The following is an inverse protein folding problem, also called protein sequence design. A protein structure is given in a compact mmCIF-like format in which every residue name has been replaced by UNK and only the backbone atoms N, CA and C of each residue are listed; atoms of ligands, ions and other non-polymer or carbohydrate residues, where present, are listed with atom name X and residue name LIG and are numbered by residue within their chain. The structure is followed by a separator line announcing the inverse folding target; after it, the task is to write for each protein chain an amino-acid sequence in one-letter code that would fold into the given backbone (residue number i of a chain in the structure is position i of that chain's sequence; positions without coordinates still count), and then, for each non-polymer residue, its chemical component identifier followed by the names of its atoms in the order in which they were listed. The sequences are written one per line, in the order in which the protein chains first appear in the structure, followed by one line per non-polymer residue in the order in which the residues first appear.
data_IF_400309197586
#
_entry.id   IF_400309197586
#
_cell.length_a   1.000
_cell.length_b   1.000
_cell.length_c   1.000
_cell.angle_alpha   90.00
_cell.angle_beta   90.00
_cell.angle_gamma   90.00
#
_symmetry.space_group_name_H-M   'P 1'
#
loop_
_entity.id
_entity.type
_entity.pdbx_description
1 polymer ?
#
# COMPACT_ATOMS: atom_id res chain seq x y z
N UNK A 1 11.22 -33.73 -49.28
CA UNK A 1 12.39 -32.76 -48.21
C UNK A 1 11.45 -31.74 -47.88
N UNK A 2 10.91 -31.91 -46.49
CA UNK A 2 10.11 -31.15 -46.08
C UNK A 2 10.53 -30.53 -45.53
N UNK A 3 10.74 -29.11 -45.61
CA UNK A 3 11.52 -27.82 -44.73
C UNK A 3 9.82 -27.35 -43.51
N UNK A 4 10.41 -28.04 -42.69
CA UNK A 4 9.43 -27.51 -41.58
C UNK A 4 9.87 -26.42 -40.85
N UNK A 5 9.01 -25.04 -41.13
CA UNK A 5 8.92 -23.76 -40.88
C UNK A 5 8.81 -23.92 -39.34
N UNK A 6 9.69 -23.92 -38.33
CA UNK A 6 9.81 -23.47 -37.14
C UNK A 6 9.39 -21.99 -36.96
N UNK A 7 8.31 -21.67 -36.77
CA UNK A 7 7.89 -19.94 -36.65
C UNK A 7 8.26 -20.16 -35.35
N UNK A 8 9.60 -19.95 -34.99
CA UNK A 8 9.77 -18.95 -33.63
C UNK A 8 8.94 -18.07 -33.06
N UNK A 9 8.12 -18.19 -32.67
CA UNK A 9 7.07 -16.38 -31.98
C UNK A 9 8.20 -16.33 -31.06
N UNK A 10 8.78 -15.43 -31.49
CA UNK A 10 9.36 -14.52 -30.48
C UNK A 10 8.64 -13.82 -29.89
N UNK A 11 8.68 -13.52 -28.38
CA UNK A 11 7.40 -12.81 -27.90
C UNK A 11 7.79 -11.51 -28.12
N UNK A 12 7.36 -10.48 -29.17
CA UNK A 12 6.96 -9.44 -29.12
C UNK A 12 6.96 -8.69 -27.80
N UNK A 13 8.00 -7.98 -27.35
CA UNK A 13 7.74 -6.75 -25.85
C UNK A 13 7.77 -5.30 -26.22
N UNK A 14 7.99 -5.20 -27.41
CA UNK A 14 8.16 -3.92 -27.76
C UNK A 14 7.19 -2.78 -27.24
N UNK A 15 6.09 -3.11 -27.01
CA UNK A 15 5.09 -2.18 -26.16
C UNK A 15 5.66 -2.27 -24.46
N UNK A 16 6.39 -2.87 -23.94
CA UNK A 16 6.59 -2.67 -22.89
C UNK A 16 8.04 -1.94 -22.64
N UNK A 17 7.49 -0.65 -22.08
CA UNK A 17 8.85 0.50 -21.90
C UNK A 17 9.81 -0.07 -20.75
N UNK A 18 10.79 -0.08 -20.64
CA UNK A 18 11.88 0.02 -20.04
C UNK A 18 12.24 1.12 -18.84
N UNK A 19 11.91 0.44 -17.45
CA UNK A 19 10.89 1.89 -16.35
C UNK A 19 12.37 1.42 -15.70
N UNK A 20 13.30 2.10 -15.32
CA UNK A 20 14.36 1.78 -13.82
C UNK A 20 13.68 2.52 -12.80
N UNK A 21 13.34 1.70 -12.16
CA UNK A 21 13.07 2.56 -10.22
C UNK A 21 14.17 2.26 -9.12
N UNK A 22 14.31 3.06 -8.22
CA UNK A 22 15.18 3.17 -7.07
C UNK A 22 13.93 3.61 -5.75
N UNK A 23 14.50 3.07 -4.75
CA UNK A 23 13.70 3.36 -3.71
C UNK A 23 13.84 4.80 -3.09
N UNK A 24 14.91 5.45 -3.42
CA UNK A 24 15.26 6.68 -3.42
C UNK A 24 15.88 7.57 -4.49
N UNK A 25 16.02 8.68 -4.50
CA UNK A 25 16.85 9.71 -5.58
C UNK A 25 18.19 9.21 -5.62
N UNK A 26 18.98 8.86 -6.61
CA UNK A 26 19.75 8.51 -7.09
C UNK A 26 20.46 7.17 -6.31
N UNK A 27 19.19 6.40 -5.82
CA UNK A 27 19.75 5.08 -5.18
C UNK A 27 19.69 3.84 -6.44
N UNK A 28 20.09 2.80 -5.44
CA UNK A 28 20.63 1.80 -6.57
C UNK A 28 18.82 1.39 -7.44
N UNK A 29 19.06 1.33 -8.67
CA UNK A 29 17.55 0.98 -8.97
C UNK A 29 17.53 -0.52 -9.63
N UNK A 30 16.40 -0.89 -9.34
CA UNK A 30 15.65 -2.26 -10.40
C UNK A 30 15.33 -1.98 -11.63
N UNK A 31 15.44 -3.55 -11.84
CA UNK A 31 15.05 -3.53 -13.52
C UNK A 31 13.01 -3.25 -13.13
N UNK A 32 12.29 -2.71 -14.37
CA UNK A 32 11.04 -2.74 -14.48
C UNK A 32 10.33 -2.48 -15.68
N UNK A 33 9.07 -3.10 -15.85
CA UNK A 33 8.92 -2.68 -17.17
C UNK A 33 7.05 -2.08 -16.66
N UNK A 34 6.94 -1.38 -18.09
CA UNK A 34 4.89 -0.62 -18.11
C UNK A 34 5.08 -0.74 -19.22
N UNK A 35 4.03 -1.21 -18.88
CA UNK A 35 3.33 -1.22 -20.21
C UNK A 35 1.97 -0.36 -20.41
N UNK A 36 2.04 0.79 -21.24
CA UNK A 36 0.67 1.76 -21.30
C UNK A 36 -0.35 1.15 -22.42
N UNK A 37 -1.86 1.90 -21.38
CA UNK A 37 -2.59 1.84 -22.51
C UNK A 37 -2.92 2.43 -23.99
N UNK A 38 -3.69 2.02 -24.53
CA UNK A 38 -3.42 2.72 -26.32
C UNK A 38 -4.20 4.20 -26.07
N UNK A 39 -5.03 4.17 -24.81
CA UNK A 39 -5.69 5.77 -24.45
C UNK A 39 -5.39 6.36 -23.15
N UNK A 40 -4.85 7.21 -23.14
CA UNK A 40 -4.84 8.23 -21.56
C UNK A 40 -5.37 9.58 -21.65
N UNK A 41 -5.92 9.78 -22.71
CA UNK A 41 -7.34 10.71 -22.55
C UNK A 41 -7.95 10.64 -21.16
N UNK A 42 -8.97 9.71 -20.87
CA UNK A 42 -9.02 9.72 -19.69
C UNK A 42 -7.85 8.80 -18.90
N UNK A 43 -8.63 9.51 -17.48
CA UNK A 43 -7.69 8.72 -16.15
C UNK A 43 -7.88 6.77 -16.11
N UNK A 44 -7.01 6.10 -16.14
CA UNK A 44 -6.69 4.35 -16.45
C UNK A 44 -6.18 4.12 -15.38
N UNK A 45 -6.43 2.86 -15.09
CA UNK A 45 -6.48 1.87 -13.50
C UNK A 45 -4.67 1.66 -14.32
N UNK A 46 -4.34 0.76 -12.95
CA UNK A 46 -2.76 0.80 -12.71
C UNK A 46 -2.79 -0.85 -12.30
N UNK A 47 -2.16 -1.76 -13.07
CA UNK A 47 -2.11 -3.04 -12.46
C UNK A 47 -0.62 -2.98 -11.75
N UNK A 48 -0.47 -3.67 -10.74
CA UNK A 48 0.62 -3.68 -10.28
C UNK A 48 1.05 -5.43 -10.40
N UNK A 49 2.15 -6.18 -10.52
CA UNK A 49 2.37 -7.19 -10.69
C UNK A 49 3.64 -7.64 -10.33
N UNK A 50 3.72 -8.74 -9.31
CA UNK A 50 4.90 -9.17 -8.37
C UNK A 50 5.15 -10.66 -8.80
N UNK A 51 6.40 -11.25 -9.63
CA UNK A 51 6.85 -12.32 -10.08
C UNK A 51 7.18 -12.70 -8.96
N UNK A 52 7.40 -14.30 -9.37
CA UNK A 52 7.75 -15.28 -8.21
C UNK A 52 9.33 -15.24 -8.41
N UNK A 53 9.69 -16.19 -7.44
CA UNK A 53 11.41 -16.49 -7.00
C UNK A 53 12.02 -16.49 -8.01
N UNK A 54 11.49 -17.65 -9.63
CA UNK A 54 12.01 -18.13 -10.80
C UNK A 54 12.38 -16.90 -11.94
N UNK A 55 11.68 -15.88 -11.46
CA UNK A 55 11.47 -14.59 -12.59
C UNK A 55 12.53 -13.58 -12.20
N UNK A 56 13.68 -13.90 -11.04
CA UNK A 56 14.18 -12.38 -10.54
C UNK A 56 15.60 -12.61 -11.17
N UNK A 57 16.13 -11.48 -11.27
CA UNK A 57 16.71 -10.73 -12.69
C UNK A 57 17.66 -9.20 -12.70
N UNK A 58 18.00 -9.50 -13.47
CA UNK A 58 18.56 -7.68 -14.14
C UNK A 58 18.36 -7.37 -15.26
N UNK A 59 17.48 -8.37 -16.01
CA UNK A 59 17.37 -8.44 -17.50
C UNK A 59 15.81 -7.77 -17.48
N UNK A 60 14.59 -7.88 -16.77
CA UNK A 60 13.08 -7.38 -16.43
C UNK A 60 12.64 -8.49 -17.33
N UNK A 61 12.81 -8.30 -18.47
CA UNK A 61 12.08 -9.44 -19.33
C UNK A 61 11.71 -10.77 -19.22
N UNK A 62 12.46 -11.35 -17.91
CA UNK A 62 12.13 -12.62 -17.62
C UNK A 62 10.98 -12.48 -16.49
N UNK A 63 10.71 -11.51 -16.06
CA UNK A 63 9.07 -11.12 -15.15
C UNK A 63 8.23 -10.71 -16.20
N UNK A 64 8.10 -10.78 -17.37
CA UNK A 64 6.82 -10.98 -18.22
C UNK A 64 6.33 -12.49 -18.99
N UNK A 65 6.15 -13.07 -17.92
CA UNK A 65 5.60 -14.16 -17.60
C UNK A 65 4.11 -14.30 -16.69
N UNK A 66 3.42 -15.53 -17.77
CA UNK A 66 2.13 -15.78 -16.69
C UNK A 66 1.28 -14.05 -16.65
N UNK A 67 0.88 -13.38 -15.56
CA UNK A 67 -0.12 -12.46 -16.18
C UNK A 67 0.45 -11.49 -16.76
N UNK A 68 1.55 -10.45 -16.51
CA UNK A 68 2.12 -9.92 -17.16
C UNK A 68 2.05 -10.01 -18.88
N UNK A 69 2.36 -11.46 -19.27
CA UNK A 69 2.34 -11.77 -20.78
C UNK A 69 0.91 -12.02 -21.39
N UNK A 70 -0.42 -12.52 -20.32
CA UNK A 70 -1.85 -12.35 -20.29
C UNK A 70 -1.80 -10.77 -21.13
N UNK A 71 -1.19 -10.01 -20.18
CA UNK A 71 -2.10 -8.37 -20.09
C UNK A 71 -1.78 -7.73 -21.24
N UNK A 72 -0.32 -8.40 -21.83
CA UNK A 72 0.48 -7.79 -23.00
C UNK A 72 -0.44 -8.11 -24.57
N UNK A 73 -1.48 -9.33 -24.16
CA UNK A 73 -2.24 -9.84 -25.47
C UNK A 73 -3.30 -8.65 -26.17
N UNK A 74 -3.52 -8.56 -26.99
CA UNK A 74 -4.80 -7.71 -27.81
C UNK A 74 -5.81 -7.88 -27.59
N UNK A 75 -6.35 -8.91 -26.96
CA UNK A 75 -7.67 -8.65 -26.69
C UNK A 75 -7.76 -8.72 -24.58
N UNK A 76 -6.93 -8.76 -24.20
CA UNK A 76 -6.87 -8.73 -22.73
C UNK A 76 -6.13 -6.72 -22.70
N UNK A 77 -5.03 -5.98 -23.88
CA UNK A 77 -5.02 -4.54 -24.11
C UNK A 77 -6.81 -4.07 -24.51
N UNK A 78 -7.72 -4.43 -24.87
CA UNK A 78 -8.81 -4.14 -25.29
C UNK A 78 -9.77 -4.19 -24.42
N UNK A 79 -9.70 -5.50 -23.82
CA UNK A 79 -10.91 -5.83 -22.85
C UNK A 79 -10.77 -4.92 -21.23
N UNK A 80 -9.36 -4.15 -21.09
CA UNK A 80 -8.71 -3.93 -19.68
C UNK A 80 -7.45 -2.81 -20.60
N UNK A 81 -8.29 -1.42 -20.80
CA UNK A 81 -7.26 -0.76 -21.06
C UNK A 81 -6.71 -0.27 -19.56
N UNK A 82 -5.74 -0.63 -19.33
CA UNK A 82 -4.34 -0.26 -18.11
C UNK A 82 -3.11 -0.07 -18.16
N UNK A 83 -2.51 0.72 -17.11
CA UNK A 83 -1.11 0.18 -16.84
C UNK A 83 -0.77 -1.12 -16.42
N UNK A 84 0.42 -1.59 -16.96
CA UNK A 84 0.81 -2.75 -15.97
C UNK A 84 1.65 -2.40 -15.97
N UNK A 85 2.17 -2.51 -14.63
CA UNK A 85 3.99 -1.89 -13.98
C UNK A 85 4.30 -3.83 -13.43
N UNK A 86 5.42 -3.98 -13.92
CA UNK A 86 6.34 -5.08 -13.51
C UNK A 86 7.55 -5.04 -13.05
N UNK A 87 7.78 -4.78 -11.89
CA UNK A 87 8.72 -4.66 -11.57
C UNK A 87 9.62 -6.01 -11.13
N UNK A 88 10.71 -5.87 -11.48
CA UNK A 88 11.74 -7.39 -11.46
C UNK A 88 12.80 -7.24 -9.91
N UNK A 89 12.68 -8.07 -9.09
CA UNK A 89 13.19 -8.30 -7.92
C UNK A 89 14.69 -9.10 -8.05
N UNK A 90 15.99 -8.12 -8.04
CA UNK A 90 17.23 -8.83 -7.97
C UNK A 90 17.79 -10.04 -7.89
N UNK A 91 18.78 -10.40 -8.30
CA UNK A 91 18.63 -12.09 -7.68
C UNK A 91 19.32 -12.09 -6.29
N UNK A 92 18.96 -12.82 -5.55
CA UNK A 92 19.12 -13.39 -4.21
C UNK A 92 18.37 -12.61 -3.42
N UNK A 93 17.88 -11.57 -3.61
CA UNK A 93 16.49 -10.31 -2.99
C UNK A 93 15.37 -11.59 -3.00
N UNK A 94 14.07 -10.64 -2.22
CA UNK A 94 12.87 -10.67 -2.45
C UNK A 94 12.21 -9.62 -2.09
N UNK A 95 10.80 -9.82 -1.97
CA UNK A 95 9.85 -8.62 -2.37
C UNK A 95 9.41 -8.61 -0.92
N UNK A 96 9.59 -9.48 0.05
CA UNK A 96 9.15 -9.62 1.50
C UNK A 96 9.84 -10.67 2.23
N UNK A 97 9.80 -10.62 3.52
CA UNK A 97 10.36 -11.22 4.40
C UNK A 97 9.79 -12.84 4.07
N UNK A 98 10.55 -13.70 3.96
CA UNK A 98 9.89 -15.01 3.28
C UNK A 98 10.13 -16.07 4.90
N UNK A 99 9.45 -16.85 5.62
CA UNK A 99 9.84 -17.56 6.86
C UNK A 99 10.16 -18.84 6.05
N UNK A 100 10.92 -19.34 7.12
CA UNK A 100 11.52 -20.31 6.97
C UNK A 100 11.14 -21.69 7.34
N UNK A 101 10.16 -21.42 7.91
CA UNK A 101 8.83 -22.47 7.91
C UNK A 101 7.52 -22.55 6.45
N UNK A 102 7.81 -23.62 6.25
CA UNK A 102 6.76 -23.56 5.83
C UNK A 102 4.90 -23.41 5.87
N UNK A 103 4.60 -23.16 7.17
CA UNK A 103 3.25 -23.27 7.83
C UNK A 103 3.21 -21.87 8.70
N UNK A 104 3.92 -21.09 9.11
CA UNK A 104 3.90 -19.95 9.50
C UNK A 104 4.54 -18.92 9.31
N UNK A 105 3.91 -17.54 8.30
CA UNK A 105 4.91 -16.80 7.99
C UNK A 105 5.91 -15.56 8.98
N UNK A 106 6.72 -15.26 8.23
CA UNK A 106 7.55 -14.34 9.58
C UNK A 106 6.22 -12.91 9.34
N UNK A 107 6.37 -12.31 10.28
CA UNK A 107 5.96 -10.88 10.73
C UNK A 107 7.06 -9.79 9.65
N UNK A 108 6.13 -9.26 8.63
CA UNK A 108 7.27 -7.96 8.12
C UNK A 108 7.59 -7.25 8.96
N UNK A 109 8.94 -7.02 8.61
CA UNK A 109 10.43 -6.08 9.29
C UNK A 109 9.48 -4.46 9.44
N UNK A 110 9.67 -3.77 9.96
CA UNK A 110 9.21 -2.57 10.20
C UNK A 110 9.57 -1.75 8.73
N UNK A 111 10.84 -2.14 7.79
CA UNK A 111 11.25 -1.50 7.08
C UNK A 111 10.96 -2.43 5.53
N UNK A 112 9.75 -2.05 4.40
CA UNK A 112 10.43 -2.47 3.34
C UNK A 112 11.28 -3.24 3.23
N UNK A 113 11.57 -4.24 2.37
CA UNK A 113 12.76 -5.03 1.82
C UNK A 113 13.17 -4.41 0.65
N UNK A 114 14.64 -4.03 0.66
CA UNK A 114 15.04 -2.94 -0.20
C UNK A 114 14.63 -2.85 -1.84
N UNK A 115 13.90 -4.13 -2.29
CA UNK A 115 13.65 -4.29 -3.64
C UNK A 115 11.90 -3.51 -3.56
N UNK A 116 10.92 -3.89 -2.83
CA UNK A 116 9.85 -3.59 -2.20
C UNK A 116 9.87 -2.37 -2.02
N UNK A 117 10.14 -1.37 -2.03
CA UNK A 117 10.80 0.05 -1.21
C UNK A 117 10.74 0.95 -2.94
N UNK A 118 11.50 -0.04 -3.96
CA UNK A 118 11.78 0.15 -4.96
C UNK A 118 10.78 0.40 -5.97
N UNK A 119 9.40 -0.73 -5.19
CA UNK A 119 7.96 -0.97 -5.56
C UNK A 119 7.33 0.37 -5.41
N UNK A 120 7.12 0.36 -3.92
CA UNK A 120 6.70 1.55 -3.74
C UNK A 120 6.83 2.50 -4.61
N UNK A 121 8.07 2.94 -4.31
CA UNK A 121 8.24 4.53 -4.90
C UNK A 121 8.16 4.28 -6.82
N UNK A 122 8.12 3.10 -7.17
CA UNK A 122 7.85 3.05 -8.67
C UNK A 122 6.49 3.34 -8.65
N UNK A 123 5.58 2.89 -8.08
CA UNK A 123 4.44 3.38 -8.31
C UNK A 123 4.31 4.84 -8.22
N UNK A 124 4.79 5.29 -7.29
CA UNK A 124 4.28 7.04 -6.63
C UNK A 124 5.25 8.06 -8.38
N UNK A 125 6.39 7.01 -8.64
CA UNK A 125 6.80 7.93 -9.86
C UNK A 125 6.13 7.82 -11.50
N UNK A 126 4.71 6.65 -11.53
CA UNK A 126 4.14 6.35 -12.33
C UNK A 126 2.58 7.56 -11.93
N UNK A 127 2.35 7.25 -10.63
CA UNK A 127 1.09 8.48 -10.46
C UNK A 127 1.41 9.73 -10.98
N UNK A 128 2.69 10.34 -10.59
CA UNK A 128 3.37 11.42 -11.36
C UNK A 128 3.38 12.00 -12.29
N UNK A 129 3.74 10.74 -13.36
CA UNK A 129 3.69 10.88 -14.84
C UNK A 129 3.22 10.21 -15.73
N UNK A 130 2.04 9.81 -14.99
CA UNK A 130 0.56 9.01 -15.86
C UNK A 130 -0.37 9.12 -15.26
N UNK A 131 -0.82 9.23 -16.25
CA UNK A 131 -2.62 9.50 -16.33
C UNK A 131 -3.25 8.60 -15.08
N UNK A 132 -2.94 8.19 -14.18
CA UNK A 132 -3.36 7.36 -13.81
C UNK A 132 -4.83 7.39 -12.76
N UNK A 133 -6.09 6.36 -12.64
CA UNK A 133 -6.97 6.39 -11.86
C UNK A 133 -6.37 5.95 -10.63
N UNK A 134 -6.06 6.51 -9.24
CA UNK A 134 -5.86 5.76 -8.33
C UNK A 134 -7.15 5.19 -7.11
N UNK A 135 -8.20 5.30 -7.58
CA UNK A 135 -9.13 4.82 -7.06
C UNK A 135 -9.39 3.29 -7.70
N UNK A 136 -8.56 2.97 -9.15
CA UNK A 136 -8.19 1.71 -9.57
C UNK A 136 -7.08 1.14 -9.46
N UNK A 137 -6.28 0.83 -8.28
CA UNK A 137 -4.68 0.74 -8.17
C UNK A 137 -4.62 -0.56 -8.09
N UNK A 138 -4.47 -1.72 -8.80
CA UNK A 138 -4.80 -3.83 -8.21
C UNK A 138 -3.38 -3.75 -7.94
N UNK A 139 -3.23 -5.00 -7.05
CA UNK A 139 -1.66 -5.54 -7.03
C UNK A 139 -2.31 -7.32 -6.95
N UNK A 140 -1.22 -8.06 -7.33
CA UNK A 140 -1.37 -9.19 -7.62
C UNK A 140 0.14 -9.77 -7.75
N UNK A 141 0.70 -11.12 -6.81
CA UNK A 141 1.64 -11.92 -7.15
C UNK A 141 1.49 -13.36 -7.51
N UNK A 142 2.54 -13.95 -7.89
CA UNK A 142 2.49 -15.69 -7.14
C UNK A 142 3.41 -15.68 -6.21
N UNK A 143 3.48 -16.80 -5.61
CA UNK A 143 4.50 -17.30 -4.38
C UNK A 143 5.57 -15.85 -3.81
N UNK A 144 6.41 -15.97 -3.95
CA UNK A 144 7.25 -14.84 -3.83
C UNK A 144 6.65 -13.66 -3.93
N UNK A 145 6.02 -13.51 -4.76
CA UNK A 145 5.36 -11.95 -5.27
C UNK A 145 4.07 -12.10 -4.64
N UNK A 146 3.33 -13.13 -4.22
CA UNK A 146 2.31 -13.36 -3.10
C UNK A 146 2.33 -13.03 -2.31
N UNK A 147 3.32 -13.33 -1.31
CA UNK A 147 3.97 -12.49 0.05
C UNK A 147 4.63 -11.24 -0.22
N UNK A 148 4.99 -11.03 -1.33
CA UNK A 148 5.06 -9.56 -1.82
C UNK A 148 3.67 -8.62 -1.58
N UNK A 149 2.51 -9.47 -2.35
CA UNK A 149 1.30 -8.61 -2.14
C UNK A 149 0.95 -7.97 -0.67
N UNK A 150 0.97 -9.54 0.15
CA UNK A 150 0.35 -9.21 1.26
C UNK A 150 1.19 -8.00 1.95
N UNK A 151 2.76 -8.00 1.97
CA UNK A 151 3.01 -7.02 2.87
C UNK A 151 2.94 -5.57 2.17
N UNK A 152 2.79 -5.44 0.51
CA UNK A 152 2.52 -3.95 0.04
C UNK A 152 1.31 -3.87 0.58
N UNK A 153 0.21 -4.78 0.35
CA UNK A 153 -1.04 -4.56 0.89
C UNK A 153 -1.35 -3.83 2.53
N UNK A 154 -0.63 -4.79 3.34
CA UNK A 154 -0.49 -4.55 4.75
C UNK A 154 0.26 -3.06 4.86
N UNK A 155 1.24 -2.02 4.08
CA UNK A 155 1.93 -1.22 4.00
C UNK A 155 1.13 0.04 3.64
N UNK A 156 0.34 -0.27 2.51
CA UNK A 156 0.15 0.49 1.77
C UNK A 156 -1.69 0.37 1.60
N UNK A 157 -2.31 -0.23 2.55
CA UNK A 157 -3.63 -0.87 2.46
C UNK A 157 -4.86 0.20 1.89
N UNK A 158 -4.78 1.43 1.68
CA UNK A 158 -4.98 2.84 1.21
C UNK A 158 -4.45 3.30 -0.63
N UNK A 159 -3.91 2.26 -1.13
CA UNK A 159 -3.59 2.65 -2.49
C UNK A 159 -4.44 2.06 -3.20
N UNK A 160 -4.53 0.54 -2.87
CA UNK A 160 -4.82 -0.51 -3.70
C UNK A 160 -6.67 -0.98 -3.34
N UNK A 161 -7.48 -0.83 -4.54
CA UNK A 161 -9.00 -0.98 -4.51
C UNK A 161 -9.04 -2.65 -4.79
N UNK A 162 -8.22 -3.46 -4.90
CA UNK A 162 -8.13 -4.89 -5.12
C UNK A 162 -6.95 -5.41 -5.13
N UNK A 163 -6.72 -7.11 -4.20
CA UNK A 163 -5.48 -7.31 -4.12
C UNK A 163 -5.90 -8.72 -4.42
N UNK A 164 -4.88 -9.99 -5.16
CA UNK A 164 -4.71 -11.41 -5.55
C UNK A 164 -3.51 -12.02 -5.05
N UNK A 165 -3.56 -11.91 -3.66
CA UNK A 165 -2.30 -13.01 -3.51
C UNK A 165 -2.42 -14.15 -3.85
N UNK A 166 -1.37 -14.92 -4.56
CA UNK A 166 -1.74 -16.08 -4.98
C UNK A 166 -0.29 -17.16 -4.55
N UNK A 167 -0.90 -18.57 -3.86
CA UNK A 167 0.29 -18.87 -3.21
C UNK A 167 1.12 -18.45 -2.30
N UNK A 168 0.81 -17.66 -1.78
CA UNK A 168 2.11 -16.70 -0.74
C UNK A 168 1.15 -17.05 0.58
N UNK A 169 2.03 -15.98 1.58
CA UNK A 169 1.11 -15.72 3.29
C UNK A 169 1.73 -14.59 3.28
N UNK A 170 1.15 -14.24 5.00
CA UNK A 170 0.93 -13.14 5.88
C UNK A 170 0.74 -13.54 7.19
N UNK A 171 1.58 -13.38 7.69
CA UNK A 171 1.99 -13.47 9.41
C UNK A 171 0.57 -12.65 10.09
N UNK A 172 -0.54 -13.15 10.90
CA UNK A 172 -1.60 -13.56 11.33
C UNK A 172 -1.74 -11.68 12.06
N UNK A 173 -0.51 -11.45 12.82
CA UNK A 173 -0.23 -10.27 13.36
C UNK A 173 -0.71 -8.59 12.85
N UNK A 174 -0.82 -9.14 11.04
CA UNK A 174 -1.01 -7.65 10.11
C UNK A 174 -2.75 -8.17 9.46
N UNK A 175 -3.24 -8.91 10.26
CA UNK A 175 -4.32 -9.26 9.72
C UNK A 175 -5.72 -7.77 10.24
N UNK A 176 -5.22 -7.14 11.06
CA UNK A 176 -5.87 -5.97 11.36
C UNK A 176 -6.23 -5.00 10.09
N UNK A 177 -4.50 -4.59 9.29
CA UNK A 177 -4.41 -3.89 8.17
C UNK A 177 -5.27 -3.98 7.16
N UNK A 178 -5.55 -4.94 6.84
CA UNK A 178 -6.33 -5.97 5.78
C UNK A 178 -7.63 -5.89 6.06
N UNK A 179 -8.39 -5.58 7.27
CA UNK A 179 -9.77 -5.21 7.41
C UNK A 179 -10.46 -3.88 7.03
N UNK A 180 -11.45 -4.50 5.31
CA UNK A 180 -12.17 -3.27 4.74
C UNK A 180 -11.74 -3.12 3.53
N UNK A 181 -10.76 -4.25 2.61
CA UNK A 181 -10.04 -4.44 1.43
C UNK A 181 -10.26 -5.54 0.94
N UNK A 182 -10.90 -5.23 -0.10
CA UNK A 182 -11.12 -6.14 -1.64
C UNK A 182 -9.82 -7.10 -1.45
N UNK A 183 -9.95 -8.26 -1.19
CA UNK A 183 -8.97 -9.46 -1.12
C UNK A 183 -9.65 -10.84 -2.12
N UNK A 184 -8.81 -11.10 -2.53
CA UNK A 184 -9.05 -12.44 -3.28
C UNK A 184 -7.87 -13.24 -3.40
N UNK A 185 -7.50 -14.26 -2.53
CA UNK A 185 -6.66 -15.18 -2.09
C UNK A 185 -6.83 -16.42 -3.32
N UNK A 186 -5.68 -16.72 -3.68
CA UNK A 186 -5.86 -18.36 -4.57
C UNK A 186 -4.20 -19.33 -3.96
N UNK A 187 -4.82 -20.29 -3.86
CA UNK A 187 -4.12 -21.22 -3.28
C UNK A 187 -4.03 -23.06 -3.71
N UNK A 188 -2.85 -23.55 -4.37
CA UNK A 188 -3.44 -25.27 -4.12
C UNK A 188 -3.45 -25.69 -2.92
N UNK A 189 -4.13 -26.72 -2.87
CA UNK A 189 -4.39 -27.39 -1.73
C UNK A 189 -3.22 -28.24 -1.45
N UNK A 190 -3.11 -28.59 -2.64
CA UNK A 190 -1.67 -30.09 -2.19
C UNK A 190 -0.20 -29.01 -2.94
N UNK A 191 -0.22 -27.61 -2.63
CA UNK A 191 1.25 -26.87 -2.23
C UNK A 191 2.21 -27.28 -1.44
N UNK A 192 3.07 -28.24 -1.93
CA UNK A 192 4.26 -28.85 -1.38
C UNK A 192 5.14 -27.63 -0.90
N UNK A 193 5.31 -26.32 -1.79
CA UNK A 193 6.42 -25.39 -1.83
C UNK A 193 6.21 -24.46 -0.97
N UNK A 194 4.86 -23.89 -0.97
CA UNK A 194 3.96 -23.12 0.06
C UNK A 194 2.71 -23.79 0.90
N UNK A 195 3.29 -23.50 2.22
CA UNK A 195 1.74 -24.47 2.55
C UNK A 195 0.42 -23.93 2.62
N UNK A 196 -0.05 -24.11 2.43
CA UNK A 196 -1.56 -23.59 1.89
C UNK A 196 -1.92 -23.08 3.33
N UNK A 197 -1.93 -23.78 4.70
CA UNK A 197 -1.68 -23.42 5.73
C UNK A 197 -1.81 -21.49 5.77
N UNK A 198 -0.26 -21.01 5.66
CA UNK A 198 -0.35 -19.61 5.30
C UNK A 198 -1.48 -18.86 4.97
N UNK A 199 -2.38 -19.33 3.92
CA UNK A 199 -3.33 -18.64 3.36
C UNK A 199 -4.37 -18.56 4.35
N UNK A 200 -5.07 -20.39 4.90
CA UNK A 200 -5.56 -20.01 6.02
C UNK A 200 -5.63 -19.42 7.11
N UNK A 201 -4.19 -18.90 8.07
CA UNK A 201 -3.77 -18.90 9.14
C UNK A 201 -4.41 -17.02 8.78
N UNK A 202 -4.23 -16.54 7.89
CA UNK A 202 -4.10 -14.82 7.90
C UNK A 202 -5.80 -14.68 7.22
N UNK A 203 -6.63 -15.52 6.21
CA UNK A 203 -7.33 -15.43 5.81
C UNK A 203 -8.48 -15.46 7.21
N UNK A 204 -8.54 -16.53 7.87
CA UNK A 204 -9.59 -16.87 9.15
C UNK A 204 -9.29 -15.46 10.57
N UNK A 205 -8.09 -14.72 10.23
CA UNK A 205 -7.59 -13.90 11.07
C UNK A 205 -8.14 -12.75 10.75
N UNK A 206 -8.39 -12.19 9.29
CA UNK A 206 -8.68 -10.86 8.78
C UNK A 206 -10.50 -11.13 9.43
N UNK A 207 -11.19 -12.77 8.77
CA UNK A 207 -12.39 -12.98 9.33
C UNK A 207 -13.32 -12.34 10.78
N UNK A 208 -12.20 -12.70 11.73
CA UNK A 208 -12.20 -12.96 12.92
C UNK A 208 -12.14 -11.28 13.24
N UNK A 209 -11.63 -10.28 12.80
CA UNK A 209 -11.57 -8.88 12.67
C UNK A 209 -13.02 -8.42 12.09
N UNK A 210 -13.40 -8.92 11.20
CA UNK A 210 -14.76 -8.38 10.19
C UNK A 210 -14.29 -8.09 8.90
N UNK A 211 -13.41 -8.94 8.30
CA UNK A 211 -13.33 -8.61 7.23
C UNK A 211 -13.42 -9.67 6.17
N UNK A 212 -13.58 -9.50 4.79
CA UNK A 212 -14.19 -10.74 4.17
C UNK A 212 -13.75 -10.92 3.06
N UNK A 213 -12.43 -11.56 3.60
CA UNK A 213 -11.68 -11.89 1.80
C UNK A 213 -12.09 -13.31 1.12
N UNK A 214 -12.43 -13.02 -0.27
CA UNK A 214 -12.71 -14.21 -1.23
C UNK A 214 -11.51 -15.08 -1.23
N UNK A 215 -11.52 -16.60 -1.39
CA UNK A 215 -10.73 -17.07 -1.60
C UNK A 215 -10.91 -18.47 -2.47
N UNK A 216 -9.96 -18.85 -3.04
CA UNK A 216 -10.54 -20.09 -4.18
C UNK A 216 -8.63 -21.44 -3.41
N UNK A 217 -9.70 -21.75 -2.53
CA UNK A 217 -9.14 -23.02 -2.63
C UNK A 217 -9.11 -24.32 -3.94
N UNK A 218 -7.51 -25.04 -4.04
CA UNK A 218 -7.91 -25.57 -5.44
C UNK A 218 -7.76 -26.86 -4.70
N UNK A 219 -8.77 -28.09 -4.68
CA UNK A 219 -7.82 -29.25 -4.02
C UNK A 219 -7.16 -29.97 -4.66
N UNK A 220 -6.75 -30.36 -5.75
CA UNK A 220 -5.70 -30.75 -6.16
C UNK A 220 -4.45 -30.14 -7.05
N UNK A 221 -4.36 -28.98 -7.01
CA UNK A 221 -3.58 -28.23 -7.54
C UNK A 221 -2.31 -28.27 -6.85
N UNK A 222 -1.21 -27.76 -6.91
CA UNK A 222 0.10 -27.82 -6.08
C UNK A 222 0.72 -26.09 -6.05
N UNK A 223 1.86 -26.60 -6.92
CA UNK A 223 2.32 -24.95 -6.00
C UNK A 223 1.90 -23.70 -7.55
N UNK A 224 1.64 -24.34 -8.47
CA UNK A 224 1.29 -23.49 -9.97
C UNK A 224 -0.17 -22.80 -9.92
N UNK A 225 -0.76 -22.41 -8.63
CA UNK A 225 -2.14 -22.33 -8.91
C UNK A 225 -2.27 -21.13 -9.93
N UNK A 226 -1.46 -19.85 -9.83
CA UNK A 226 -1.57 -19.26 -10.52
C UNK A 226 -1.64 -19.41 -12.01
N UNK A 227 -1.82 -20.48 -12.39
CA UNK A 227 -2.71 -21.03 -14.00
C UNK A 227 -4.05 -20.83 -14.19
N UNK A 228 -4.58 -21.17 -12.89
CA UNK A 228 -5.60 -21.01 -12.40
C UNK A 228 -5.80 -19.61 -11.94
N UNK A 229 -5.74 -18.98 -11.39
CA UNK A 229 -6.05 -17.29 -11.33
C UNK A 229 -6.16 -16.85 -12.27
N UNK A 230 -4.86 -16.94 -13.14
CA UNK A 230 -5.04 -15.82 -14.48
C UNK A 230 -6.11 -16.70 -15.61
N UNK A 231 -6.21 -17.89 -15.22
CA UNK A 231 -7.32 -18.43 -16.21
C UNK A 231 -7.87 -17.47 -17.22
N UNK A 232 -8.93 -18.12 -17.55
CA UNK A 232 -9.64 -16.80 -18.10
C UNK A 232 -9.66 -15.41 -17.71
N UNK A 233 -8.72 -15.00 -17.28
CA UNK A 233 -8.74 -14.22 -16.85
C UNK A 233 -9.41 -13.26 -15.42
N UNK A 234 -9.73 -14.33 -14.63
CA UNK A 234 -11.06 -14.34 -13.75
C UNK A 234 -10.71 -13.38 -12.87
N UNK A 235 -9.46 -13.57 -12.37
CA UNK A 235 -8.86 -12.65 -11.42
C UNK A 235 -8.94 -11.40 -11.69
N UNK A 236 -8.20 -11.24 -12.81
CA UNK A 236 -7.87 -9.50 -12.91
C UNK A 236 -9.62 -9.02 -13.25
N UNK A 237 -10.49 -10.00 -13.94
CA UNK A 237 -12.02 -9.44 -14.41
C UNK A 237 -12.41 -8.83 -13.56
N UNK A 238 -12.59 -9.91 -12.23
CA UNK A 238 -12.84 -9.52 -10.82
C UNK A 238 -12.11 -8.06 -9.85
N UNK A 239 -10.92 -8.04 -10.04
CA UNK A 239 -10.00 -6.62 -9.90
C UNK A 239 -10.53 -5.38 -10.69
N UNK A 240 -11.08 -5.89 -11.94
CA UNK A 240 -11.21 -4.70 -12.78
C UNK A 240 -13.16 -3.91 -11.91
N UNK A 241 -13.70 -4.98 -11.24
CA UNK A 241 -14.92 -4.38 -10.56
C UNK A 241 -14.76 -3.65 -9.23
N UNK A 242 -13.73 -3.58 -8.90
CA UNK A 242 -13.38 -3.71 -7.77
C UNK A 242 -12.86 -1.33 -8.01
N UNK A 243 -13.29 -0.88 -6.98
CA UNK A 243 -12.94 0.88 -6.62
C UNK A 243 -12.09 0.81 -5.31
N UNK A 244 -11.66 1.46 -5.02
CA UNK A 244 -11.00 2.08 -3.84
C UNK A 244 -12.57 2.88 -2.94
N UNK A 245 -13.10 2.45 -1.70
CA UNK A 245 -13.66 3.24 -1.15
C UNK A 245 -12.84 3.88 -0.27
N UNK A 246 -12.70 5.09 -0.17
CA UNK A 246 -11.76 5.87 1.00
C UNK A 246 -12.51 5.47 2.74
N UNK A 247 -13.67 5.68 2.76
CA UNK A 247 -14.92 5.01 4.06
C UNK A 247 -14.06 3.33 4.39
N UNK A 248 -13.60 2.66 3.37
CA UNK A 248 -13.54 1.18 3.92
C UNK A 248 -12.31 1.47 4.81
N UNK A 249 -11.00 2.41 4.59
CA UNK A 249 -10.01 2.51 5.27
C UNK A 249 -10.16 2.98 6.88
N UNK A 250 -11.52 3.80 7.12
CA UNK A 250 -11.54 3.81 8.78
C UNK A 250 -11.85 2.57 9.80
N UNK A 251 -12.50 0.86 8.38
CA UNK A 251 -12.92 -0.52 9.11
C UNK A 251 -11.33 -0.95 9.80
N UNK A 252 -10.36 -0.78 9.36
CA UNK A 252 -9.03 -1.71 9.37
C UNK A 252 -8.65 -0.75 10.69
N UNK A 253 -8.65 1.12 10.45
CA UNK A 253 -7.98 1.47 11.49
C UNK A 253 -8.69 1.50 12.80
N UNK A 254 -9.93 1.02 12.78
CA UNK A 254 -10.53 0.56 14.60
C UNK A 254 -10.14 -0.73 14.52
N UNK A 255 -10.20 -1.30 13.57
CA UNK A 255 -9.46 -2.86 14.09
C UNK A 255 -8.03 -2.84 14.31
N UNK A 256 -7.42 -1.90 13.82
CA UNK A 256 -6.13 -1.92 14.30
C UNK A 256 -5.97 -1.02 16.01
N UNK A 257 -6.53 0.27 16.35
CA UNK A 257 -6.65 0.48 17.30
C UNK A 257 -7.28 -0.49 18.12
N UNK A 258 -8.14 -1.34 18.19
CA UNK A 258 -9.02 -2.06 18.93
C UNK A 258 -7.34 -3.10 19.29
N UNK A 259 -7.14 -4.01 18.56
CA UNK A 259 -6.06 -4.95 18.41
C UNK A 259 -5.01 -4.27 19.41
N UNK A 260 -4.27 -3.31 19.63
CA UNK A 260 -3.84 -2.73 20.22
C UNK A 260 -3.73 -2.25 21.31
N UNK A 261 -5.09 -1.37 21.66
CA UNK A 261 -5.11 -0.56 22.86
C UNK A 261 -6.28 -1.14 23.32
N UNK A 262 -6.78 -2.62 23.34
CA UNK A 262 -7.90 -2.90 23.85
C UNK A 262 -8.23 -3.28 25.20
N UNK A 263 -6.76 -3.33 26.36
CA UNK A 263 -6.87 -3.33 28.23
C UNK A 263 -6.56 -2.25 28.23
N UNK A 264 -6.50 -0.73 27.42
CA UNK A 264 -6.32 0.69 27.94
C UNK A 264 -5.93 1.45 26.66
N UNK A 265 -6.86 2.60 26.55
CA UNK A 265 -7.49 3.38 25.97
C UNK A 265 -5.85 4.90 25.70
N UNK A 266 -5.62 5.09 24.90
CA UNK A 266 -4.56 5.78 24.55
C UNK A 266 -4.94 7.39 25.05
N UNK A 267 -4.08 8.32 25.52
CA UNK A 267 -4.62 9.50 25.99
C UNK A 267 -3.87 10.21 24.74
N UNK A 268 -5.12 11.34 24.47
CA UNK A 268 -4.24 12.07 23.25
C UNK A 268 -4.50 13.74 23.50
N UNK A 269 -3.52 14.18 23.62
CA UNK A 269 -3.81 15.81 23.65
C UNK A 269 -3.55 16.37 22.15
N UNK A 270 -4.80 16.79 21.37
CA UNK A 270 -4.96 17.43 20.58
C UNK A 270 -5.09 18.95 19.98
N UNK A 271 -4.04 19.40 19.65
CA UNK A 271 -3.43 20.82 19.20
C UNK A 271 -3.88 20.60 17.39
N UNK A 272 -4.85 21.06 16.84
CA UNK A 272 -5.29 20.84 15.66
C UNK A 272 -5.88 21.99 14.41
N UNK A 273 -5.60 22.07 12.97
CA UNK A 273 -6.40 23.01 13.11
C UNK A 273 -7.87 22.73 12.45
N UNK A 274 -8.73 23.45 12.21
CA UNK A 274 -10.24 23.12 12.16
C UNK A 274 -10.43 22.23 11.05
N UNK A 275 -9.75 22.05 10.12
CA UNK A 275 -9.65 21.13 9.07
C UNK A 275 -9.65 20.28 9.30
N UNK A 276 -8.70 19.45 10.48
CA UNK A 276 -8.72 17.67 11.23
C UNK A 276 -9.68 17.41 11.58
N UNK A 277 -11.04 19.05 12.29
CA UNK A 277 -11.97 18.77 13.00
C UNK A 277 -12.63 17.25 13.07
N UNK A 278 -13.45 16.76 11.75
CA UNK A 278 -13.89 15.81 11.37
C UNK A 278 -13.26 14.67 11.97
N UNK A 279 -12.09 14.79 11.74
CA UNK A 279 -11.31 13.15 12.01
C UNK A 279 -10.75 12.94 13.32
N UNK A 280 -10.75 14.20 14.21
CA UNK A 280 -10.59 14.54 15.42
C UNK A 280 -11.59 13.70 16.15
N UNK A 281 -13.04 14.05 15.82
CA UNK A 281 -14.15 13.28 16.33
C UNK A 281 -14.49 12.07 16.20
N UNK A 282 -13.85 11.64 14.69
CA UNK A 282 -14.04 10.42 14.82
C UNK A 282 -13.56 9.82 15.76
N UNK A 283 -12.22 9.83 15.72
CA UNK A 283 -11.30 9.38 16.43
C UNK A 283 -11.55 9.09 17.84
N UNK A 284 -12.27 10.47 18.78
CA UNK A 284 -12.52 10.83 20.26
C UNK A 284 -13.99 9.47 20.43
N UNK A 285 -14.96 9.39 19.04
CA UNK A 285 -15.75 8.47 19.12
C UNK A 285 -15.38 6.56 19.74
N UNK A 286 -14.12 6.57 19.54
CA UNK A 286 -13.88 4.96 19.50
C UNK A 286 -13.17 5.08 21.02
N UNK A 287 -13.63 3.93 21.65
CA UNK A 287 -13.62 3.79 23.35
C UNK A 287 -11.63 3.51 23.49
N UNK A 288 -10.99 3.19 22.35
CA UNK A 288 -9.71 2.81 22.17
C UNK A 288 -8.56 4.26 22.32
N UNK A 289 -9.01 5.24 22.06
CA UNK A 289 -8.90 6.75 22.31
C UNK A 289 -9.34 8.01 23.36
N UNK A 290 -8.60 8.29 24.01
CA UNK A 290 -9.31 8.88 25.23
C UNK A 290 -8.70 10.54 24.66
N UNK A 291 -9.86 11.68 24.41
CA UNK A 291 -9.09 12.65 24.02
C UNK A 291 -8.65 13.91 25.63
N UNK A 292 -7.80 14.18 25.80
CA UNK A 292 -7.67 15.11 27.23
C UNK A 292 -7.09 16.05 27.47
N UNK A 293 -7.77 17.32 27.98
CA UNK A 293 -7.12 18.70 28.10
C UNK A 293 -6.62 18.58 29.65
N UNK A 294 -5.91 18.11 30.08
CA UNK A 294 -5.12 18.16 31.30
C UNK A 294 -3.42 18.86 30.71
N UNK A 295 -2.23 18.32 31.77
CA UNK A 295 -0.60 18.47 31.42
C UNK A 295 -0.59 17.34 30.67
N UNK A 296 0.12 17.20 29.72
CA UNK A 296 0.89 15.38 29.20
C UNK A 296 1.71 15.10 30.54
N UNK A 297 1.63 13.61 30.53
CA UNK A 297 2.03 12.68 31.24
C UNK A 297 2.99 12.16 30.57
N UNK A 298 3.83 11.23 31.24
CA UNK A 298 4.71 10.42 30.06
C UNK A 298 2.79 9.19 29.75
N UNK A 299 3.65 8.68 28.21
CA UNK A 299 2.55 7.70 27.76
C UNK A 299 1.65 8.27 26.87
N UNK A 300 1.32 9.54 27.03
CA UNK A 300 0.39 10.66 26.13
C UNK A 300 1.14 10.82 24.86
N UNK A 301 0.14 11.12 23.52
CA UNK A 301 0.20 11.30 22.23
C UNK A 301 -0.48 12.76 22.22
N UNK A 302 0.50 13.65 22.00
CA UNK A 302 0.04 15.04 21.44
C UNK A 302 -0.13 15.28 19.59
N UNK A 303 -0.91 15.23 19.30
CA UNK A 303 -1.37 15.40 17.72
C UNK A 303 -1.77 16.85 17.51
N UNK A 304 -0.10 17.47 16.85
CA UNK A 304 -0.28 19.05 16.36
C UNK A 304 -0.29 18.88 14.65
N UNK A 305 -1.03 20.32 14.49
CA UNK A 305 -1.06 20.42 13.27
C UNK A 305 -0.21 22.04 12.95
N UNK A 306 1.23 21.63 12.58
CA UNK A 306 1.66 22.85 12.12
C UNK A 306 1.52 24.13 11.21
N UNK A 307 1.06 25.24 12.18
CA UNK A 307 0.63 26.33 11.39
C UNK A 307 1.67 27.15 12.75
N UNK A 308 2.78 27.62 11.40
CA UNK A 308 3.69 28.51 12.08
C UNK A 308 5.08 27.99 11.76
N UNK A 309 6.40 29.09 12.53
CA UNK A 309 7.56 28.72 12.85
C UNK A 309 8.03 27.74 13.22
N UNK A 310 8.54 26.54 12.50
CA UNK A 310 8.74 25.23 13.20
C UNK A 310 10.22 24.91 13.66
N UNK A 311 11.01 26.54 13.67
CA UNK A 311 11.81 26.30 14.40
C UNK A 311 12.43 25.43 15.58
N UNK A 312 11.38 25.84 16.75
CA UNK A 312 11.14 25.21 17.95
C UNK A 312 10.89 23.88 18.12
N UNK A 313 10.64 23.56 16.70
CA UNK A 313 10.30 21.94 16.93
C UNK A 313 11.00 20.90 17.78
N UNK A 314 12.45 20.89 17.07
CA UNK A 314 13.41 20.50 17.67
C UNK A 314 13.81 20.54 19.35
N UNK A 315 13.58 21.30 20.10
CA UNK A 315 13.33 21.61 21.54
C UNK A 315 12.40 21.05 22.07
N UNK A 316 10.90 21.39 21.53
CA UNK A 316 10.15 20.73 21.80
C UNK A 316 9.80 19.29 21.82
N UNK A 317 11.08 18.49 21.00
CA UNK A 317 11.03 17.09 21.23
C UNK A 317 12.16 16.60 22.44
N UNK A 318 13.06 17.62 22.15
CA UNK A 318 13.99 17.14 23.68
C UNK A 318 13.16 17.51 24.73
N UNK A 319 12.73 18.51 25.15
CA UNK A 319 11.40 18.29 26.49
C UNK A 319 10.57 17.14 26.56
N UNK A 320 9.64 16.97 25.41
CA UNK A 320 8.53 16.01 25.20
C UNK A 320 9.22 14.38 25.30
N UNK A 321 10.40 14.40 24.73
CA UNK A 321 11.07 13.10 25.58
C UNK A 321 11.15 12.81 26.34
N UNK A 322 12.02 13.99 27.28
CA UNK A 322 12.37 13.55 28.85
C UNK A 322 11.24 13.35 29.55
N UNK A 323 9.95 14.05 29.34
CA UNK A 323 8.44 13.30 29.63
C UNK A 323 7.79 12.46 29.56
N UNK A 324 8.80 11.36 28.55
CA UNK A 324 8.04 10.55 27.87
C UNK A 324 6.85 10.61 27.44
N UNK A 325 6.98 11.53 26.65
CA UNK A 325 5.28 12.22 25.89
C UNK A 325 5.91 11.89 24.55
N UNK A 326 5.09 11.47 23.75
CA UNK A 326 4.76 11.07 22.11
C UNK A 326 4.30 12.59 21.72
N UNK A 327 5.18 12.90 20.65
CA UNK A 327 4.50 14.11 19.63
C UNK A 327 4.39 13.32 18.24
N UNK A 328 3.42 13.77 17.89
CA UNK A 328 2.77 13.52 16.28
C UNK A 328 2.53 14.33 15.53
N UNK A 329 2.92 14.96 14.25
CA UNK A 329 2.91 16.08 12.98
C UNK A 329 1.57 15.79 12.29
N UNK A 330 0.50 16.05 12.32
CA UNK A 330 -0.45 16.20 11.13
C UNK A 330 -0.28 16.98 10.42
N UNK A 331 -0.29 17.00 9.05
CA UNK A 331 -0.16 17.90 8.37
C UNK A 331 -1.12 17.75 7.02
N UNK A 332 -2.02 18.73 6.83
CA UNK A 332 -3.36 18.67 6.02
C UNK A 332 -3.43 18.60 4.90
N UNK A 333 -4.42 17.99 4.12
CA UNK A 333 -4.32 17.74 2.51
C UNK A 333 -4.65 18.61 2.08
N UNK A 334 -4.57 18.56 0.37
CA UNK A 334 -4.28 19.43 -0.30
C UNK A 334 -6.34 20.40 -0.60
N UNK A 335 -6.22 21.39 -0.78
CA UNK A 335 -7.52 22.30 -1.93
C UNK A 335 -7.04 22.05 -3.07
N UNK A 336 -8.47 22.14 -3.83
CA UNK A 336 -8.31 22.27 -5.50
C UNK A 336 -7.80 23.43 -5.83
N UNK A 337 -8.23 24.50 -5.07
CA UNK A 337 -8.11 26.07 -5.81
C UNK A 337 -6.92 26.87 -4.86
N UNK A 338 -6.22 26.35 -4.21
CA UNK A 338 -4.83 27.24 -3.99
C UNK A 338 -3.95 27.79 -4.82
N UNK A 339 -3.80 29.39 -4.33
CA UNK A 339 -3.01 29.83 -5.52
C UNK A 339 -1.77 29.33 -5.48
N UNK A 340 -1.09 29.70 -6.62
CA UNK A 340 0.64 29.60 -6.72
C UNK A 340 1.70 30.67 -6.92
N UNK A 341 2.18 31.42 -5.57
CA UNK A 341 2.87 32.27 -5.41
C UNK A 341 3.54 32.40 -4.04
N UNK A 342 4.41 33.01 -4.03
CA UNK A 342 5.98 32.71 -4.59
C UNK A 342 7.21 32.15 -3.85
N UNK A 343 7.14 32.55 -2.53
CA UNK A 343 7.70 31.86 -1.23
C UNK A 343 6.89 30.88 -0.72
N UNK A 344 5.72 30.45 -1.22
CA UNK A 344 4.59 29.45 -1.08
C UNK A 344 5.68 27.97 -1.02
N UNK A 345 4.54 27.04 -0.49
CA UNK A 345 4.82 25.77 -0.83
C UNK A 345 6.40 25.01 -0.61
N UNK A 346 7.21 26.09 -0.90
CA UNK A 346 8.13 25.77 -1.78
C UNK A 346 9.68 24.88 -0.75
N UNK A 347 9.56 25.41 0.33
CA UNK A 347 10.63 24.71 1.36
C UNK A 347 10.05 23.41 1.84
N UNK A 348 9.16 23.53 2.74
CA UNK A 348 8.37 22.28 4.16
C UNK A 348 7.69 21.43 2.95
N UNK A 349 7.21 21.58 1.89
CA UNK A 349 6.56 20.35 1.18
C UNK A 349 7.38 19.40 0.34
N UNK A 350 9.00 21.14 -0.67
CA UNK A 350 9.77 20.38 -0.98
C UNK A 350 10.45 18.68 -1.12
N UNK A 351 10.27 18.50 0.60
CA UNK A 351 10.61 16.97 1.17
C UNK A 351 9.69 16.45 1.34
N UNK A 352 9.02 16.37 2.86
CA UNK A 352 8.99 15.46 3.85
C UNK A 352 7.70 15.23 4.58
N UNK A 353 6.83 16.09 4.59
CA UNK A 353 5.14 16.34 5.40
C UNK A 353 4.08 16.75 4.74
N UNK A 354 3.18 15.63 4.29
CA UNK A 354 1.38 16.02 4.09
C UNK A 354 0.89 14.22 4.02
N UNK A 355 -0.28 14.76 4.93
CA UNK A 355 -0.83 13.86 5.41
C UNK A 355 -0.11 12.21 6.09
N UNK A 356 0.99 12.70 6.76
CA UNK A 356 1.43 11.73 7.54
C UNK A 356 1.27 12.04 9.38
N UNK A 357 0.93 11.30 9.49
CA UNK A 357 1.71 11.18 11.31
C UNK A 357 3.12 10.51 11.59
N UNK A 358 3.91 11.63 11.65
CA UNK A 358 4.97 11.49 11.77
C UNK A 358 5.25 11.41 13.54
N UNK A 359 6.05 10.36 14.06
CA UNK A 359 6.58 10.72 15.19
C UNK A 359 8.05 11.29 15.08
N UNK A 360 8.47 12.28 15.96
CA UNK A 360 9.18 13.59 15.75
C UNK A 360 10.77 13.05 15.19
N UNK A 361 10.67 11.50 15.60
CA UNK A 361 12.02 11.04 15.50
C UNK A 361 12.55 10.71 13.81
N UNK A 362 11.04 10.54 13.48
CA UNK A 362 11.36 10.08 11.72
C UNK A 362 10.67 10.93 10.61
N UNK A 363 11.09 12.46 10.55
CA UNK A 363 10.46 13.13 9.75
C UNK A 363 12.01 13.14 8.59
N UNK A 364 12.69 12.99 9.10
CA UNK A 364 14.07 12.64 8.04
C UNK A 364 13.71 11.25 6.75
N UNK A 365 12.95 10.00 7.40
CA UNK A 365 13.01 8.89 6.60
C UNK A 365 11.87 8.38 6.21
N UNK A 366 10.66 8.71 6.48
CA UNK A 366 9.17 8.34 6.23
C UNK A 366 8.51 8.55 5.01
N UNK A 367 9.09 9.56 4.49
CA UNK A 367 7.85 11.11 4.01
C UNK A 367 7.44 11.43 2.38
N UNK A 368 7.51 10.07 1.69
CA UNK A 368 7.16 9.95 0.69
C UNK A 368 5.63 9.81 -0.02
N UNK A 369 5.08 8.86 0.48
CA UNK A 369 4.19 7.39 0.38
C UNK A 369 2.58 7.96 -0.19
N UNK A 370 1.53 8.72 0.31
CA UNK A 370 0.31 8.51 0.65
C UNK A 370 -0.66 9.14 -0.84
N UNK A 371 0.35 10.87 -0.66
CA UNK A 371 0.02 12.13 -1.10
C UNK A 371 -0.50 11.76 -3.21
N UNK A 372 0.39 10.83 -4.13
CA UNK A 372 0.58 11.06 -5.85
C UNK A 372 -1.22 10.27 -5.85
N UNK A 373 -1.34 9.17 -4.94
CA UNK A 373 -2.91 8.45 -4.61
C UNK A 373 -3.99 8.93 -3.99
N UNK A 374 -3.81 10.02 -3.30
CA UNK A 374 -5.29 10.75 -3.16
C UNK A 374 -5.69 11.44 -3.51
N UNK A 375 -4.33 12.36 -4.33
CA UNK A 375 -4.80 13.39 -5.70
C UNK A 375 -5.65 13.00 -6.83
N UNK A 376 -5.06 11.78 -7.52
CA UNK A 376 -6.09 10.66 -8.45
C UNK A 376 -6.79 10.04 -8.25
N UNK A 377 -7.97 10.21 -6.58
CA UNK A 377 -9.02 9.08 -6.72
C UNK A 377 -9.93 9.94 -7.51
N UNK A 378 -9.79 10.93 -7.40
CA UNK A 378 -11.40 11.45 -8.51
C UNK A 378 -12.54 11.89 -7.63
N UNK A 379 -11.77 12.03 -5.82
CA UNK A 379 -12.94 12.48 -4.84
C UNK A 379 -12.37 13.73 -4.18
N UNK A 380 -13.53 14.58 -3.59
CA UNK A 380 -12.87 15.69 -2.62
C UNK A 380 -12.61 14.95 -1.65
N UNK A 381 -11.23 15.40 -0.93
CA UNK A 381 -10.65 14.66 0.57
C UNK A 381 -11.06 16.30 0.95
N UNK A 382 -11.24 17.61 0.97
CA UNK A 382 -11.95 18.63 1.33
C UNK A 382 -12.58 19.48 0.55
N UNK A 383 -13.82 19.34 1.24
CA UNK A 383 -14.71 20.25 0.60
C UNK A 383 -15.41 21.47 1.67
N UNK A 384 -15.16 23.20 0.99
CA UNK A 384 -15.67 23.90 1.81
C UNK A 384 -14.82 24.27 3.02
N UNK A 385 -13.91 23.65 2.86
CA UNK A 385 -12.51 24.42 4.18
C UNK A 385 -12.52 23.19 5.17
N UNK A 386 -13.15 22.08 5.02
CA UNK A 386 -13.40 21.09 5.63
C UNK A 386 -13.28 19.69 5.59
N UNK A 387 -12.57 18.69 6.31
CA UNK A 387 -12.66 17.24 5.51
C UNK A 387 -13.93 16.72 5.45
N UNK A 388 -13.72 16.12 3.95
CA UNK A 388 -15.16 15.00 3.57
C UNK A 388 -15.10 13.71 4.40
N UNK A 389 -16.28 13.23 4.14
CA UNK A 389 -16.39 11.61 4.74
C UNK A 389 -15.05 10.68 4.26
N UNK A 390 -15.13 11.02 3.23
CA UNK A 390 -13.91 10.40 2.40
C UNK A 390 -12.40 10.24 3.21
N UNK A 391 -12.32 12.19 2.89
CA UNK A 391 -10.79 12.64 3.91
C UNK A 391 -10.87 12.28 5.59
N UNK A 392 -12.06 12.43 6.35
CA UNK A 392 -11.77 12.06 7.21
C UNK A 392 -11.87 10.14 7.50
N UNK A 393 -11.42 9.13 6.86
CA UNK A 393 -12.01 8.22 6.94
C UNK A 393 -10.05 7.81 6.48
N UNK A 394 -9.59 8.63 5.53
CA UNK A 394 -7.85 8.20 5.43
C UNK A 394 -7.81 9.16 6.58
N UNK A 395 -7.55 10.28 6.86
CA UNK A 395 -7.26 10.42 8.22
C UNK A 395 -7.11 9.49 9.57
N UNK A 396 -7.78 9.08 9.56
CA UNK A 396 -8.25 8.12 10.85
C UNK A 396 -7.65 7.24 10.65
N UNK A 397 -7.43 6.70 9.87
CA UNK A 397 -6.20 5.78 9.48
C UNK A 397 -5.22 5.82 9.65
N UNK A 398 -4.78 7.03 8.72
CA UNK A 398 -3.58 7.96 9.09
C UNK A 398 -2.64 7.87 10.35
N UNK A 399 -3.46 8.51 11.12
CA UNK A 399 -3.71 8.62 12.43
C UNK A 399 -3.68 7.39 13.68
N UNK A 400 -4.10 6.75 13.35
CA UNK A 400 -4.61 4.77 14.04
C UNK A 400 -3.34 4.38 13.73
N UNK A 401 -2.54 4.11 12.26
CA UNK A 401 -1.28 3.33 12.10
C UNK A 401 -0.61 3.79 13.03
N UNK A 402 -0.06 5.71 13.32
CA UNK A 402 0.86 6.49 13.77
C UNK A 402 0.87 6.16 15.60
N UNK A 403 -0.45 5.86 16.16
CA UNK A 403 -0.81 5.99 17.20
C UNK A 403 -0.55 4.14 17.66
N UNK A 404 -0.03 3.41 16.51
CA UNK A 404 0.30 2.03 17.04
C UNK A 404 1.55 2.29 16.90
N UNK A 405 2.19 2.68 16.16
CA UNK A 405 4.05 2.85 16.25
C UNK A 405 4.47 3.93 17.33
N UNK A 406 3.43 4.47 17.46
CA UNK A 406 4.35 5.26 18.76
C UNK A 406 4.41 5.09 20.16
N UNK A 407 2.55 4.20 20.56
CA UNK A 407 2.42 4.24 21.49
C UNK A 407 2.49 2.47 22.12
N UNK A 408 3.30 1.83 21.56
CA UNK A 408 3.92 0.59 22.28
C UNK A 408 5.28 0.67 23.00
N UNK A 409 5.09 0.64 24.17
CA UNK A 409 6.13 0.44 25.20
C UNK A 409 7.58 0.75 25.07
#
# INVERSE_FOLDING_TARGET
MFLLLALMYMTDFSDWDALPISASPGGRPIASRLLRPSDTSDPQPLLVILHGMGERGIDSTTALKFLPKLMGTPKRRNDFPCYVFVPQCPPNETWSVISRTQVSAAPFGEFPEPPMAAVEQGILDILATENVDASRIYLCGLSMGGFGTWDLLSRRPEWFAAAGPICGGANKVHAPRYVGRSIWNWHGAADEIVSVALSDHILQAIRQLGGEPKESRLPSVKHNSWRNAHADGQLVDWMFTQRLNPSDSAKGARAMLRSTFADGPVSVHVKVDAVLQPAIEALAALPEITVVDRDPVAGDVILISPRGDLSEIAKLRQVLAKQKVHLVLLTEPHHADEPPNSERRSWAIRHHARMQALPLADIRSECASALPVWSHLGVDIVDGGVLTESGTALVVRTIAETLIKTGQP
#
